data_IF_729749273823
#
_entry.id   IF_729749273823
#
_cell.length_a   1.000
_cell.length_b   1.000
_cell.length_c   1.000
_cell.angle_alpha   90.00
_cell.angle_beta   90.00
_cell.angle_gamma   90.00
#
_symmetry.space_group_name_H-M   'P 1'
#
loop_
_entity.id
_entity.type
_entity.pdbx_description
1 polymer ?
#
# COMPACT_ATOMS: atom_id res chain seq x y z
N UNK A 1 -85.22 -21.65 -23.81
CA UNK A 1 -84.14 -22.31 -23.73
C UNK A 1 -82.84 -21.03 -23.17
N UNK A 2 -81.60 -21.16 -22.53
CA UNK A 2 -80.65 -20.18 -22.12
C UNK A 2 -80.82 -19.36 -23.26
N UNK A 3 -80.56 -17.57 -22.54
CA UNK A 3 -80.10 -16.38 -23.65
C UNK A 3 -79.72 -15.36 -22.15
N UNK A 4 -78.21 -15.71 -22.01
CA UNK A 4 -78.00 -14.88 -20.61
C UNK A 4 -77.63 -13.54 -21.46
N UNK A 5 -77.40 -12.21 -20.45
CA UNK A 5 -77.73 -10.83 -21.11
C UNK A 5 -76.71 -9.64 -20.81
N UNK A 6 -76.77 -8.97 -21.08
CA UNK A 6 -76.37 -7.49 -20.79
C UNK A 6 -74.82 -7.21 -20.83
N UNK A 7 -74.63 -5.79 -21.20
CA UNK A 7 -75.73 -4.32 -20.94
C UNK A 7 -74.38 -3.20 -21.40
N UNK A 8 -74.43 -2.38 -22.28
CA UNK A 8 -73.94 -1.01 -22.00
C UNK A 8 -72.24 -0.96 -22.34
N UNK A 9 -71.74 0.22 -22.21
CA UNK A 9 -72.20 1.72 -22.47
C UNK A 9 -70.25 1.90 -22.93
N UNK A 10 -70.32 3.14 -23.77
CA UNK A 10 -70.78 4.23 -24.43
C UNK A 10 -70.04 4.64 -25.51
N UNK A 11 -70.31 5.46 -26.26
CA UNK A 11 -70.05 7.24 -25.99
C UNK A 11 -68.79 8.16 -25.65
N UNK A 12 -67.99 8.49 -26.34
CA UNK A 12 -68.32 9.47 -27.39
C UNK A 12 -66.96 9.78 -28.28
N UNK A 13 -67.41 10.74 -29.37
CA UNK A 13 -66.31 11.32 -30.14
C UNK A 13 -65.18 12.28 -29.41
N UNK A 14 -64.34 12.74 -30.62
CA UNK A 14 -63.08 13.43 -29.87
C UNK A 14 -61.90 13.28 -30.69
N UNK A 15 -61.41 13.07 -31.88
CA UNK A 15 -60.98 14.67 -32.19
C UNK A 15 -59.32 14.81 -31.66
N UNK A 16 -57.94 14.51 -31.84
CA UNK A 16 -56.92 15.01 -31.44
C UNK A 16 -56.15 14.80 -32.73
N UNK A 17 -56.40 15.18 -33.83
CA UNK A 17 -55.53 15.48 -35.02
C UNK A 17 -54.47 16.30 -34.38
N UNK A 18 -53.05 16.11 -33.58
CA UNK A 18 -52.32 16.38 -32.84
C UNK A 18 -51.06 16.37 -32.54
N UNK A 19 -50.81 15.00 -32.74
CA UNK A 19 -49.04 14.17 -31.82
C UNK A 19 -48.63 13.27 -33.13
N UNK A 20 -49.13 13.05 -34.03
CA UNK A 20 -47.79 12.71 -34.95
C UNK A 20 -46.72 13.98 -35.63
N UNK A 21 -46.72 15.11 -35.12
CA UNK A 21 -45.34 16.18 -35.89
C UNK A 21 -44.44 16.71 -34.88
N UNK A 22 -43.78 15.62 -34.19
CA UNK A 22 -42.97 15.97 -33.23
C UNK A 22 -41.96 14.97 -32.26
N UNK A 23 -41.52 14.31 -33.64
CA UNK A 23 -40.21 13.14 -33.41
C UNK A 23 -39.15 13.31 -34.06
N UNK A 24 -39.32 14.67 -34.93
CA UNK A 24 -37.69 14.80 -35.33
C UNK A 24 -37.28 16.01 -34.23
N UNK A 25 -35.60 15.77 -34.39
CA UNK A 25 -34.90 16.38 -33.71
C UNK A 25 -34.73 16.43 -32.20
N UNK A 26 -33.92 15.79 -31.92
CA UNK A 26 -33.40 15.16 -30.38
C UNK A 26 -32.27 14.05 -30.94
N UNK A 27 -31.46 14.76 -31.68
CA UNK A 27 -29.99 13.25 -31.98
C UNK A 27 -29.64 13.25 -30.86
N UNK A 28 -28.72 12.29 -30.53
CA UNK A 28 -28.07 12.04 -28.92
C UNK A 28 -26.72 12.70 -27.93
N UNK A 29 -27.94 13.93 -27.41
CA UNK A 29 -26.73 15.07 -26.48
C UNK A 29 -26.08 13.69 -25.27
N UNK A 30 -25.99 12.62 -24.53
CA UNK A 30 -25.54 11.93 -23.73
C UNK A 30 -24.25 11.04 -24.33
N UNK A 31 -23.63 11.50 -25.58
CA UNK A 31 -22.32 11.18 -25.74
C UNK A 31 -20.97 12.06 -25.25
N UNK A 32 -21.76 13.21 -23.90
CA UNK A 32 -20.69 13.95 -23.65
C UNK A 32 -20.90 14.13 -22.51
N UNK A 33 -20.77 13.04 -21.34
CA UNK A 33 -20.52 12.80 -20.56
C UNK A 33 -18.79 12.68 -20.38
N UNK A 34 -17.91 13.74 -19.76
CA UNK A 34 -16.94 13.97 -19.90
C UNK A 34 -15.93 13.29 -19.34
N UNK A 35 -15.22 12.09 -20.25
CA UNK A 35 -13.69 11.77 -20.10
C UNK A 35 -13.18 12.69 -19.57
N UNK A 36 -12.95 13.53 -18.45
CA UNK A 36 -11.88 13.80 -17.87
C UNK A 36 -11.13 12.77 -17.83
N UNK A 37 -10.26 12.44 -19.16
CA UNK A 37 -8.63 11.76 -19.04
C UNK A 37 -8.09 12.75 -18.04
N UNK A 38 -7.53 12.07 -16.46
CA UNK A 38 -6.59 12.34 -16.29
C UNK A 38 -5.80 13.17 -16.72
N UNK A 39 -5.17 14.17 -16.43
CA UNK A 39 -4.64 14.68 -17.58
C UNK A 39 -2.87 14.00 -16.91
N UNK A 40 -2.56 13.33 -17.64
CA UNK A 40 -1.45 11.99 -17.05
C UNK A 40 -0.42 13.39 -16.78
N UNK A 41 0.18 14.01 -15.96
CA UNK A 41 1.26 14.86 -15.19
C UNK A 41 2.21 13.77 -15.07
N UNK A 42 3.37 14.23 -16.06
CA UNK A 42 4.58 13.50 -16.56
C UNK A 42 4.98 12.96 -14.84
N UNK A 43 4.58 11.23 -14.86
CA UNK A 43 5.01 10.73 -13.25
C UNK A 43 6.15 11.11 -13.29
N UNK A 44 6.99 11.54 -12.10
CA UNK A 44 8.92 11.93 -11.68
C UNK A 44 9.14 10.49 -11.33
N UNK A 45 10.39 10.35 -11.72
CA UNK A 45 10.91 9.28 -11.43
C UNK A 45 10.80 8.84 -10.12
N UNK A 46 10.80 7.55 -9.69
CA UNK A 46 11.05 7.36 -8.05
C UNK A 46 12.51 6.96 -8.19
N UNK A 47 13.24 7.00 -7.30
CA UNK A 47 14.70 6.70 -7.56
C UNK A 47 15.17 5.28 -6.33
N UNK A 48 16.21 4.03 -7.33
CA UNK A 48 16.56 3.18 -6.28
C UNK A 48 17.32 3.86 -5.01
N UNK A 49 17.51 3.61 -3.98
CA UNK A 49 18.37 3.95 -2.84
C UNK A 49 18.55 3.02 -1.94
N UNK A 50 19.97 2.45 -1.90
CA UNK A 50 20.29 1.43 -0.51
C UNK A 50 20.12 2.24 0.58
N UNK A 51 19.25 1.81 1.64
CA UNK A 51 19.06 1.91 3.03
C UNK A 51 20.35 0.84 3.72
N UNK A 52 20.76 1.06 4.72
CA UNK A 52 21.75 0.92 5.78
C UNK A 52 20.87 -0.09 6.58
N UNK A 53 20.69 -1.05 6.98
CA UNK A 53 20.61 -1.93 7.79
C UNK A 53 21.11 -1.89 8.63
N UNK A 54 20.98 -1.51 10.29
CA UNK A 54 21.30 -1.67 11.68
C UNK A 54 21.10 -2.65 12.47
N UNK A 55 21.72 -3.14 13.36
CA UNK A 55 21.24 -4.41 14.22
C UNK A 55 20.48 -3.78 15.45
N UNK A 56 18.89 -4.23 15.94
CA UNK A 56 18.34 -4.19 16.81
C UNK A 56 18.91 -4.69 18.20
N UNK A 57 19.19 -4.27 18.99
CA UNK A 57 19.28 -4.91 20.14
C UNK A 57 18.49 -5.81 20.83
N UNK A 58 18.65 -6.80 21.49
CA UNK A 58 18.08 -7.68 21.80
C UNK A 58 17.07 -7.32 23.14
N UNK A 59 17.79 -6.04 23.94
CA UNK A 59 16.95 -5.09 24.78
C UNK A 59 15.74 -4.15 24.16
N UNK A 60 15.96 -3.67 23.10
CA UNK A 60 14.86 -3.51 22.12
C UNK A 60 14.06 -4.19 21.62
N UNK A 61 14.28 -5.53 21.70
CA UNK A 61 13.31 -6.69 20.44
C UNK A 61 13.05 -7.85 21.76
N UNK A 62 12.43 -7.12 23.12
CA UNK A 62 11.66 -7.88 23.74
C UNK A 62 11.06 -9.36 23.58
N UNK A 63 10.85 -9.91 22.36
CA UNK A 63 10.42 -11.24 21.82
C UNK A 63 11.39 -12.03 21.50
N UNK A 64 11.70 -13.08 22.07
CA UNK A 64 12.86 -14.44 21.63
C UNK A 64 12.40 -14.86 20.34
N UNK A 65 11.29 -14.91 19.79
CA UNK A 65 11.09 -15.05 18.63
C UNK A 65 10.82 -14.52 17.44
N UNK A 66 11.17 -13.08 17.77
CA UNK A 66 11.24 -11.97 16.02
C UNK A 66 12.22 -11.48 15.82
N UNK A 67 12.67 -11.69 14.92
CA UNK A 67 13.91 -11.20 13.76
C UNK A 67 13.09 -9.79 13.59
N UNK A 68 14.32 -8.62 14.08
CA UNK A 68 13.78 -7.08 14.38
C UNK A 68 14.93 -6.21 13.49
N UNK A 69 14.81 -5.47 12.22
CA UNK A 69 15.60 -5.33 11.06
C UNK A 69 15.62 -3.97 10.87
N UNK A 70 15.93 -2.83 11.34
CA UNK A 70 16.41 -1.69 11.42
C UNK A 70 17.08 -1.02 9.75
N UNK A 71 16.13 -0.28 8.80
CA UNK A 71 16.92 0.35 7.70
C UNK A 71 16.65 2.39 7.56
N UNK A 72 17.92 2.61 7.77
CA UNK A 72 17.85 3.82 7.92
C UNK A 72 18.39 4.38 6.44
N UNK A 73 18.46 6.30 5.90
CA UNK A 73 18.85 6.41 4.68
C UNK A 73 20.02 7.27 5.76
N UNK A 74 21.61 7.11 4.56
CA UNK A 74 22.69 7.49 4.67
C UNK A 74 22.50 8.76 3.70
N UNK A 75 21.82 8.67 3.03
CA UNK A 75 21.82 10.01 1.83
C UNK A 75 21.17 10.97 2.28
N UNK A 76 22.04 12.22 2.92
CA UNK A 76 21.25 13.53 3.31
C UNK A 76 19.75 13.75 3.13
N UNK A 77 20.02 13.94 1.66
CA UNK A 77 18.59 14.16 0.93
C UNK A 77 17.20 13.58 0.99
N UNK A 78 17.76 12.10 0.99
CA UNK A 78 16.98 11.29 1.92
C UNK A 78 16.02 11.01 3.01
N UNK A 79 17.46 11.43 3.65
CA UNK A 79 16.83 11.33 5.23
C UNK A 79 16.08 12.60 5.41
N UNK A 80 16.07 13.77 5.06
CA UNK A 80 15.48 14.78 4.63
C UNK A 80 14.08 14.26 4.09
N UNK A 81 13.71 13.99 2.88
CA UNK A 81 12.34 13.48 2.65
C UNK A 81 11.82 12.54 3.30
N UNK A 82 12.53 11.38 3.65
CA UNK A 82 11.81 10.90 4.57
C UNK A 82 11.02 11.05 6.06
N UNK A 83 11.57 12.66 6.51
CA UNK A 83 11.24 13.28 7.72
C UNK A 83 9.91 14.45 7.38
N UNK A 84 9.63 14.31 5.96
CA UNK A 84 8.45 14.61 5.47
C UNK A 84 6.52 14.05 6.24
N UNK A 85 5.74 14.80 6.01
CA UNK A 85 4.80 14.25 7.19
C UNK A 85 3.63 13.78 6.17
N UNK A 86 3.90 14.06 4.83
CA UNK A 86 3.14 13.92 3.93
C UNK A 86 3.53 12.68 2.61
N UNK A 87 4.07 11.87 3.49
CA UNK A 87 4.68 10.37 2.35
C UNK A 87 3.34 9.29 2.26
N UNK A 88 3.23 9.08 1.38
CA UNK A 88 2.42 7.37 1.20
C UNK A 88 3.65 6.81 0.88
N UNK A 89 3.54 5.61 1.73
CA UNK A 89 4.39 4.28 2.41
C UNK A 89 3.96 3.18 1.60
N UNK A 90 4.01 2.57 0.76
CA UNK A 90 3.77 1.23 0.51
C UNK A 90 4.65 0.22 0.30
N UNK A 91 4.26 -1.09 0.50
CA UNK A 91 5.43 -2.61 0.30
C UNK A 91 4.62 -3.56 -0.46
N UNK A 92 5.55 -4.48 -1.24
CA UNK A 92 5.04 -4.69 -2.00
C UNK A 92 6.38 -6.84 -1.73
N UNK A 93 5.50 -7.76 -1.19
CA UNK A 93 6.67 -8.83 -1.41
C UNK A 93 6.83 -9.48 -2.69
N UNK A 94 8.00 -9.86 -2.83
CA UNK A 94 8.37 -10.61 -4.25
C UNK A 94 8.96 -11.79 -3.71
N UNK A 95 8.54 -12.90 -4.10
CA UNK A 95 9.04 -14.71 -3.92
C UNK A 95 9.55 -14.76 -5.94
N UNK A 96 10.51 -14.42 -5.97
CA UNK A 96 11.20 -14.39 -7.42
C UNK A 96 11.53 -16.20 -7.56
N UNK A 97 10.92 -17.10 -8.65
CA UNK A 97 11.80 -18.04 -9.02
C UNK A 97 13.11 -18.49 -8.54
N UNK A 98 14.05 -17.51 -8.66
CA UNK A 98 15.58 -18.07 -8.02
C UNK A 98 16.06 -16.58 -7.62
N UNK A 99 16.17 -16.93 -6.25
CA UNK A 99 17.12 -16.13 -5.16
C UNK A 99 16.37 -15.70 -4.22
N UNK A 100 16.83 -14.71 -3.25
CA UNK A 100 15.98 -14.54 -2.00
C UNK A 100 14.75 -13.89 -1.90
N UNK A 101 13.76 -14.22 -0.68
CA UNK A 101 12.41 -13.54 -0.87
C UNK A 101 12.67 -12.30 -0.19
N UNK A 102 11.82 -11.33 -0.72
CA UNK A 102 12.28 -9.53 -0.24
C UNK A 102 10.79 -8.71 -0.93
N UNK A 103 11.54 -7.51 -0.29
CA UNK A 103 10.29 -6.78 -0.22
C UNK A 103 10.73 -5.32 -0.92
N UNK A 104 9.69 -4.98 -2.05
CA UNK A 104 9.95 -3.81 -2.24
C UNK A 104 9.74 -2.97 -1.68
N UNK A 105 9.84 -1.47 -1.01
CA UNK A 105 9.53 -0.78 -0.63
C UNK A 105 9.55 0.78 -0.94
N UNK A 106 8.37 1.46 -1.28
CA UNK A 106 8.36 2.40 -1.99
C UNK A 106 8.03 3.72 -1.60
N UNK A 107 8.15 4.75 -1.16
CA UNK A 107 8.03 5.85 -0.73
C UNK A 107 7.86 7.35 -1.50
N UNK A 108 6.49 7.45 -1.34
CA UNK A 108 6.20 8.97 -2.16
C UNK A 108 6.00 10.37 -1.62
N UNK A 109 6.00 10.59 -2.01
CA UNK A 109 5.88 12.56 -1.59
C UNK A 109 6.09 13.59 -2.66
N UNK A 110 6.23 15.05 -1.96
CA UNK A 110 6.48 16.22 -2.80
C UNK A 110 7.78 15.70 -3.39
N UNK A 111 8.12 16.22 -5.11
CA UNK A 111 8.84 15.67 -5.66
C UNK A 111 10.43 17.03 -4.38
N UNK A 112 11.20 16.03 -4.72
CA UNK A 112 12.56 16.40 -4.12
C UNK A 112 14.01 16.14 -4.88
N UNK A 113 15.03 16.97 -4.93
CA UNK A 113 15.81 17.07 -5.44
C UNK A 113 16.66 15.91 -4.50
N UNK A 114 17.62 15.01 -5.27
CA UNK A 114 18.68 13.85 -4.94
C UNK A 114 19.79 14.06 -6.19
N UNK A 115 20.89 14.50 -5.56
CA UNK A 115 21.93 14.97 -6.59
C UNK A 115 21.65 15.66 -7.39
N UNK A 116 21.74 15.27 -8.93
CA UNK A 116 21.14 16.18 -10.08
C UNK A 116 19.91 15.73 -10.72
N UNK A 117 19.48 15.48 -9.40
CA UNK A 117 17.91 14.39 -10.30
C UNK A 117 16.48 15.27 -9.54
N UNK A 118 15.44 15.51 -9.93
CA UNK A 118 14.06 15.71 -9.57
C UNK A 118 13.76 13.81 -9.61
N UNK A 119 12.99 13.67 -8.08
CA UNK A 119 12.12 12.84 -8.16
C UNK A 119 11.25 12.46 -7.47
N UNK A 120 10.24 12.08 -7.46
CA UNK A 120 8.90 11.62 -7.09
C UNK A 120 8.68 10.88 -5.06
N UNK A 121 10.16 10.30 -5.17
CA UNK A 121 9.94 9.34 -4.14
C UNK A 121 11.23 8.54 -4.04
N UNK A 122 11.34 7.53 -3.50
CA UNK A 122 12.11 6.64 -3.56
C UNK A 122 11.62 5.10 -3.31
N UNK A 123 12.35 3.89 -3.93
CA UNK A 123 12.54 2.57 -3.91
C UNK A 123 13.51 2.03 -3.37
N UNK A 124 13.48 0.91 -2.21
CA UNK A 124 14.82 -0.15 -1.57
C UNK A 124 14.25 -1.27 -1.57
N UNK A 125 14.74 -1.96 -1.66
CA UNK A 125 14.73 -3.22 -1.84
C UNK A 125 15.31 -3.90 -0.68
N UNK A 126 14.40 -4.85 0.14
CA UNK A 126 15.07 -5.63 0.96
C UNK A 126 14.77 -7.16 0.93
N UNK A 127 16.01 -7.80 1.28
CA UNK A 127 16.66 -9.35 1.10
C UNK A 127 16.06 -9.77 2.27
N UNK A 128 15.50 -10.89 2.20
CA UNK A 128 15.42 -11.82 3.70
C UNK A 128 16.34 -12.87 3.07
N UNK A 129 16.65 -13.79 4.69
CA UNK A 129 17.31 -14.81 4.47
C UNK A 129 16.47 -15.57 3.85
N UNK A 130 17.37 -16.90 3.24
CA UNK A 130 16.79 -17.81 2.49
C UNK A 130 15.73 -18.90 3.45
N UNK A 131 15.74 -18.42 4.89
CA UNK A 131 14.75 -19.38 5.68
C UNK A 131 13.61 -18.82 6.29
N UNK A 132 13.85 -17.57 6.13
CA UNK A 132 12.37 -16.21 6.35
C UNK A 132 11.57 -16.37 4.82
N UNK A 133 9.92 -16.52 5.06
CA UNK A 133 9.42 -16.27 4.36
C UNK A 133 8.98 -14.66 4.64
N UNK A 134 8.74 -13.72 3.97
CA UNK A 134 7.52 -12.47 3.84
C UNK A 134 5.98 -12.83 4.73
N UNK A 135 5.81 -13.75 4.23
CA UNK A 135 4.21 -14.01 4.91
C UNK A 135 4.34 -14.03 6.07
N UNK A 136 5.36 -14.51 7.38
CA UNK A 136 5.88 -14.12 8.42
C UNK A 136 6.75 -12.89 8.85
N UNK A 137 6.67 -11.87 7.72
CA UNK A 137 6.90 -10.65 7.86
C UNK A 137 6.32 -9.50 8.06
N UNK A 138 6.65 -8.24 8.51
CA UNK A 138 5.65 -7.14 8.41
C UNK A 138 6.66 -5.85 7.96
N UNK A 139 6.56 -4.85 7.68
CA UNK A 139 7.24 -3.45 7.01
C UNK A 139 6.45 -2.81 7.60
N UNK A 140 6.96 -2.03 8.72
CA UNK A 140 6.51 -0.98 9.36
C UNK A 140 7.06 0.27 9.59
N UNK A 141 6.71 1.61 9.19
CA UNK A 141 7.07 2.99 9.53
C UNK A 141 7.73 3.35 10.99
N UNK A 142 8.98 3.64 11.52
CA UNK A 142 8.50 4.09 12.84
C UNK A 142 9.51 5.73 12.75
N UNK A 143 9.37 6.16 13.96
CA UNK A 143 10.84 7.19 13.99
C UNK A 143 11.92 6.41 14.85
N UNK A 144 12.99 6.63 14.18
CA UNK A 144 14.21 5.81 14.77
C UNK A 144 15.24 7.32 15.31
N UNK A 145 15.93 6.66 16.01
CA UNK A 145 17.49 7.38 16.32
C UNK A 145 18.19 6.56 16.79
N UNK A 146 19.46 6.74 15.52
CA UNK A 146 21.26 5.90 16.04
C UNK A 146 22.19 6.06 16.23
N UNK A 147 22.91 5.29 16.81
CA UNK A 147 24.04 5.78 17.10
C UNK A 147 25.34 5.17 16.35
N UNK A 148 25.37 5.98 15.23
CA UNK A 148 26.51 5.53 13.98
C UNK A 148 27.49 5.53 14.12
N UNK A 149 28.25 4.71 15.53
CA UNK A 149 29.88 4.49 16.59
C UNK A 149 29.82 6.07 17.30
N UNK A 150 31.36 6.13 17.45
CA UNK A 150 31.78 7.45 18.58
C UNK A 150 31.61 8.71 18.27
N UNK A 151 31.29 9.03 17.21
CA UNK A 151 31.02 10.36 16.73
C UNK A 151 29.56 11.02 15.49
N UNK A 152 29.09 10.30 15.33
CA UNK A 152 27.90 10.49 14.35
C UNK A 152 26.50 9.55 14.97
N UNK A 153 25.52 10.39 15.84
CA UNK A 153 24.61 10.59 15.96
C UNK A 153 23.71 11.06 14.88
N UNK A 154 22.57 10.15 14.30
CA UNK A 154 21.52 10.29 13.69
C UNK A 154 20.12 10.54 14.42
N UNK A 155 20.04 11.81 14.54
CA UNK A 155 18.57 12.18 14.91
C UNK A 155 17.45 12.12 14.60
N UNK A 156 16.44 11.71 15.18
CA UNK A 156 15.33 11.37 15.11
C UNK A 156 14.77 11.30 13.52
N UNK A 157 15.33 10.05 12.52
CA UNK A 157 14.61 9.83 11.62
C UNK A 157 13.63 8.85 11.27
N UNK A 158 13.12 9.44 10.03
CA UNK A 158 12.19 8.08 9.79
C UNK A 158 12.70 6.46 8.96
N UNK A 159 12.46 6.06 9.60
CA UNK A 159 13.07 4.52 9.45
C UNK A 159 12.59 3.14 9.03
N UNK A 160 12.67 2.30 8.06
CA UNK A 160 11.98 1.43 7.97
C UNK A 160 12.08 -0.23 8.98
N UNK A 161 10.98 -0.45 9.44
CA UNK A 161 11.05 -1.69 10.37
C UNK A 161 10.77 -2.86 10.26
N UNK A 162 11.79 -3.68 9.74
CA UNK A 162 11.28 -5.03 9.55
C UNK A 162 11.08 -6.09 10.37
N UNK A 163 9.99 -6.84 10.60
CA UNK A 163 9.61 -7.10 12.28
C UNK A 163 8.94 -8.64 11.09
N UNK A 164 9.67 -9.80 11.44
CA UNK A 164 9.91 -11.21 11.38
C UNK A 164 9.29 -12.01 12.50
N UNK A 165 8.60 -13.41 11.90
CA UNK A 165 8.06 -14.30 13.07
C UNK A 165 9.10 -15.08 12.92
N UNK A 166 9.64 -15.29 13.51
CA UNK A 166 10.78 -16.36 13.54
C UNK A 166 9.97 -18.03 14.06
N UNK A 167 9.57 -18.68 12.92
CA UNK A 167 8.79 -20.18 12.82
C UNK A 167 10.33 -20.66 13.02
N UNK A 168 10.32 -21.28 14.41
CA UNK A 168 12.07 -22.10 14.43
C UNK A 168 11.19 -23.32 14.69
N UNK A 169 11.65 -23.86 12.90
CA UNK A 169 11.56 -24.94 12.39
C UNK A 169 12.78 -26.24 12.71
N UNK A 170 11.96 -26.92 14.23
CA UNK A 170 12.50 -28.09 14.96
C UNK A 170 12.51 -27.83 16.52
N UNK A 171 12.30 -26.82 17.13
CA UNK A 171 12.34 -27.17 18.80
C UNK A 171 10.71 -26.65 19.02
N UNK A 172 10.07 -27.76 19.07
CA UNK A 172 8.81 -28.16 20.46
C UNK A 172 9.13 -27.11 21.68
N UNK A 173 8.19 -26.06 21.87
CA UNK A 173 9.10 -25.86 23.20
C UNK A 173 8.47 -26.49 24.31
N UNK A 174 9.46 -27.37 24.72
CA UNK A 174 8.57 -28.23 26.08
C UNK A 174 8.73 -27.85 27.28
N UNK A 175 7.64 -26.96 27.59
CA UNK A 175 7.05 -26.27 28.81
C UNK A 175 6.89 -27.39 29.91
N UNK A 176 8.45 -27.21 30.73
CA UNK A 176 8.27 -28.44 31.98
C UNK A 176 7.10 -27.71 32.59
N UNK A 177 6.47 -28.57 32.74
CA UNK A 177 5.61 -28.85 33.85
C UNK A 177 6.11 -28.60 35.00
N UNK A 178 6.69 -27.37 36.03
CA UNK A 178 6.62 -27.58 37.18
C UNK A 178 5.29 -28.04 38.06
N UNK A 179 5.88 -29.51 38.49
CA UNK A 179 4.32 -30.38 39.07
C UNK A 179 5.16 -30.06 40.73
N UNK A 180 4.96 -29.04 41.38
CA UNK A 180 5.05 -29.09 42.15
C UNK A 180 3.87 -29.90 43.54
N UNK A 181 5.17 -30.70 44.06
CA UNK A 181 4.76 -32.00 45.22
C UNK A 181 4.82 -31.32 46.47
N UNK A 182 3.49 -30.60 47.06
CA UNK A 182 3.49 -30.33 48.04
C UNK A 182 2.40 -31.25 48.85
#
# INVERSE_FOLDING_TARGET
MRGRPAKRAFRSAGLCILCMLFVAVATPSWAWLGRHKAEERPKLPVMDVDLVELEVPPSAAPVAFQMSKLYIPIIPEVATFLNQTDLEWSYRDEYPLTGRPRFHVSVLGQPFRIKNRTVQGIHTVIELPDQVSTASCKVAVINAEAELGSQQHIGPTRAVLLICQAFVHGEAFSRHRHETVE
#
